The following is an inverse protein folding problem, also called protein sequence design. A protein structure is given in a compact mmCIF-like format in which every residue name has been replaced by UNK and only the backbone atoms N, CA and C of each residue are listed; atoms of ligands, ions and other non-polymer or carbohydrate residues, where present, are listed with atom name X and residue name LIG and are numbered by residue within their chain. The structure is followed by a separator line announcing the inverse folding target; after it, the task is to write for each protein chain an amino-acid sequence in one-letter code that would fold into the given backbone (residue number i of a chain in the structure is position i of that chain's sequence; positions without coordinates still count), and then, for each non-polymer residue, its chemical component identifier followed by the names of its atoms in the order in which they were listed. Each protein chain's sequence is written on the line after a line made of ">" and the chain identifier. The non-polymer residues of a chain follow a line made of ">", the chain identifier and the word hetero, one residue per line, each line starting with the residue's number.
data_IF_836264808540
#
_entry.id   IF_836264808540
#
_cell.length_a   1.000
_cell.length_b   1.000
_cell.length_c   1.000
_cell.angle_alpha   90.00
_cell.angle_beta   90.00
_cell.angle_gamma   90.00
#
_symmetry.space_group_name_H-M   'P 1'
#
loop_
_entity.id
_entity.type
_entity.pdbx_description
1 polymer ?
#
# COMPACT_ATOMS: atom_id res chain seq x y z
N UNK A 1 10.31 -45.01 -26.74
CA UNK A 1 8.98 -44.77 -25.20
C UNK A 1 9.07 -42.69 -25.41
N UNK A 2 10.75 -42.93 -24.48
CA UNK A 2 10.32 -41.60 -23.89
C UNK A 2 10.70 -40.55 -24.68
N UNK A 3 11.00 -41.18 -26.25
CA UNK A 3 11.78 -40.35 -26.78
C UNK A 3 10.51 -39.84 -27.99
N UNK A 4 9.47 -40.70 -27.68
CA UNK A 4 8.53 -40.79 -28.11
C UNK A 4 7.65 -39.86 -27.90
N UNK A 5 7.40 -39.67 -26.09
CA UNK A 5 7.17 -38.40 -25.72
C UNK A 5 7.10 -36.81 -25.37
N UNK A 6 8.32 -36.96 -25.87
CA UNK A 6 9.38 -35.50 -26.15
C UNK A 6 8.77 -34.56 -26.54
N UNK A 7 8.36 -34.62 -27.76
CA UNK A 7 7.72 -33.59 -28.90
C UNK A 7 6.29 -32.91 -28.26
N UNK A 8 5.48 -33.76 -27.31
CA UNK A 8 4.27 -33.37 -26.62
C UNK A 8 4.42 -32.67 -25.23
N UNK A 9 5.85 -32.54 -24.40
CA UNK A 9 5.86 -32.57 -23.23
C UNK A 9 5.99 -30.47 -23.65
N UNK A 10 5.67 -29.50 -24.27
CA UNK A 10 5.50 -28.23 -24.42
C UNK A 10 4.45 -27.98 -24.41
N UNK A 11 3.10 -29.09 -25.10
CA UNK A 11 1.77 -28.95 -25.29
C UNK A 11 1.63 -29.34 -23.47
N UNK A 12 1.61 -30.22 -22.87
CA UNK A 12 1.38 -30.66 -21.70
C UNK A 12 1.88 -29.65 -20.45
N UNK A 13 2.84 -28.89 -20.62
CA UNK A 13 3.42 -27.44 -19.70
C UNK A 13 2.33 -26.71 -20.38
N UNK A 14 2.29 -26.43 -21.06
CA UNK A 14 1.08 -25.07 -21.78
C UNK A 14 -0.40 -25.58 -21.25
N UNK A 15 -1.56 -26.62 -21.55
CA UNK A 15 -2.30 -27.07 -20.73
C UNK A 15 -2.26 -27.00 -19.41
N UNK A 16 -0.90 -27.54 -18.58
CA UNK A 16 -0.93 -27.20 -17.34
C UNK A 16 -0.27 -26.46 -16.33
N UNK A 17 -0.23 -25.26 -17.89
CA UNK A 17 0.14 -23.37 -16.96
C UNK A 17 -0.25 -23.38 -15.74
N UNK A 18 -0.52 -22.80 -13.90
CA UNK A 18 -1.35 -22.89 -13.35
C UNK A 18 -1.52 -21.87 -13.60
N UNK A 19 -1.64 -20.47 -14.46
CA UNK A 19 -2.24 -19.51 -15.05
C UNK A 19 -3.55 -19.38 -15.50
N UNK A 20 -3.76 -21.22 -16.34
CA UNK A 20 -5.02 -20.95 -16.90
C UNK A 20 -5.66 -21.11 -16.10
N UNK A 21 -7.19 -20.45 -16.76
CA UNK A 21 -8.27 -20.09 -16.36
C UNK A 21 -9.51 -20.02 -17.63
N UNK A 22 -10.45 -20.30 -16.95
CA UNK A 22 -11.63 -20.62 -18.10
C UNK A 22 -11.76 -19.33 -19.63
N UNK A 23 -11.44 -17.88 -19.15
CA UNK A 23 -10.89 -17.55 -20.31
C UNK A 23 -9.96 -17.81 -21.34
N UNK A 24 -8.76 -18.37 -20.77
CA UNK A 24 -8.20 -18.59 -21.33
C UNK A 24 -8.21 -20.28 -22.27
N UNK A 25 -8.95 -20.99 -21.73
CA UNK A 25 -9.43 -22.52 -22.36
C UNK A 25 -10.78 -22.16 -23.68
N UNK A 26 -11.48 -20.99 -23.33
CA UNK A 26 -12.26 -20.37 -24.53
C UNK A 26 -11.15 -19.59 -25.60
N UNK A 27 -10.72 -19.29 -25.23
CA UNK A 27 -9.51 -18.34 -26.53
C UNK A 27 -8.90 -19.25 -26.99
N UNK A 28 -8.16 -20.59 -26.46
CA UNK A 28 -8.08 -21.73 -27.35
C UNK A 28 -8.95 -22.60 -28.07
N UNK A 29 -10.32 -22.49 -27.33
CA UNK A 29 -11.08 -23.05 -28.00
C UNK A 29 -11.74 -22.45 -29.76
N UNK A 30 -11.47 -20.93 -29.40
CA UNK A 30 -11.75 -20.24 -30.03
C UNK A 30 -10.88 -20.23 -31.91
N UNK A 31 -9.44 -20.24 -30.93
CA UNK A 31 -8.39 -20.01 -32.03
C UNK A 31 -8.05 -21.09 -32.55
N UNK A 32 -8.25 -22.39 -32.27
CA UNK A 32 -8.04 -23.89 -32.74
C UNK A 32 -9.22 -24.10 -33.45
N UNK A 33 -10.48 -23.94 -33.31
CA UNK A 33 -11.83 -24.21 -33.60
C UNK A 33 -12.56 -25.60 -33.34
N UNK A 34 -11.55 -26.16 -31.54
CA UNK A 34 -11.75 -27.26 -31.32
C UNK A 34 -12.82 -26.97 -29.95
N UNK A 35 -13.66 -27.83 -29.07
CA UNK A 35 -13.93 -27.24 -28.43
C UNK A 35 -13.74 -27.48 -26.62
N UNK A 36 -12.43 -26.91 -26.24
CA UNK A 36 -11.75 -27.90 -24.89
C UNK A 36 -11.74 -27.21 -23.70
N UNK A 37 -12.63 -27.97 -23.18
CA UNK A 37 -13.03 -27.28 -21.70
C UNK A 37 -12.41 -28.11 -20.71
N UNK A 38 -11.63 -27.19 -19.69
CA UNK A 38 -10.61 -28.05 -18.56
C UNK A 38 -12.06 -28.80 -17.69
N UNK A 39 -12.37 -29.99 -17.65
CA UNK A 39 -13.22 -30.77 -17.14
C UNK A 39 -12.28 -31.93 -16.55
N UNK A 40 -12.67 -32.30 -14.98
CA UNK A 40 -12.02 -33.75 -15.02
C UNK A 40 -11.92 -34.89 -15.49
N UNK A 41 -12.43 -35.22 -16.65
CA UNK A 41 -12.15 -36.04 -17.59
C UNK A 41 -11.64 -35.57 -19.07
N UNK A 42 -10.39 -34.15 -18.64
CA UNK A 42 -9.81 -33.91 -19.76
C UNK A 42 -8.22 -34.77 -19.32
N UNK A 43 -8.06 -36.11 -20.07
CA UNK A 43 -6.89 -36.24 -20.09
C UNK A 43 -5.92 -36.16 -20.58
N UNK A 44 -4.31 -36.29 -20.53
CA UNK A 44 -3.52 -36.24 -21.87
C UNK A 44 -4.06 -36.44 -23.44
N UNK A 45 -4.75 -38.46 -23.21
CA UNK A 45 -5.11 -38.90 -24.44
C UNK A 45 -6.30 -38.10 -24.86
N UNK A 46 -6.97 -37.90 -24.44
CA UNK A 46 -8.25 -37.02 -25.17
C UNK A 46 -7.62 -35.62 -25.80
N UNK A 47 -6.51 -34.97 -25.19
CA UNK A 47 -6.01 -34.30 -25.65
C UNK A 47 -5.06 -34.69 -27.46
N UNK A 48 -4.78 -35.55 -26.94
CA UNK A 48 -4.81 -36.17 -28.52
C UNK A 48 -5.29 -36.92 -29.66
N UNK A 49 -6.47 -37.07 -29.25
CA UNK A 49 -7.64 -37.88 -29.74
C UNK A 49 -8.09 -36.43 -30.36
N UNK A 50 -8.49 -35.47 -29.84
CA UNK A 50 -8.85 -33.68 -30.11
C UNK A 50 -7.54 -33.41 -31.43
N UNK A 51 -6.97 -34.05 -32.06
CA UNK A 51 -5.33 -33.27 -32.31
C UNK A 51 -4.91 -32.13 -31.88
N UNK A 52 -4.95 -31.80 -30.33
CA UNK A 52 -4.00 -31.01 -29.37
C UNK A 52 -2.89 -30.54 -30.14
N UNK A 53 -1.78 -31.77 -30.72
CA UNK A 53 -0.91 -31.94 -30.54
C UNK A 53 -0.44 -30.43 -32.26
N UNK A 54 -1.56 -30.80 -32.81
CA UNK A 54 -1.08 -30.26 -34.08
C UNK A 54 -1.13 -28.61 -33.97
N UNK A 55 -1.76 -27.71 -32.96
CA UNK A 55 -2.12 -26.90 -32.53
C UNK A 55 -1.04 -26.38 -31.13
N UNK A 56 -0.14 -26.96 -30.64
CA UNK A 56 1.37 -26.45 -29.95
C UNK A 56 1.17 -25.10 -29.85
N UNK A 57 1.74 -24.34 -30.94
CA UNK A 57 1.93 -22.90 -30.90
C UNK A 57 0.95 -21.98 -30.44
N UNK A 58 -0.28 -22.10 -30.68
CA UNK A 58 -0.89 -21.46 -29.89
C UNK A 58 -1.58 -21.36 -28.99
N UNK A 59 -1.62 -22.93 -28.73
CA UNK A 59 -2.29 -23.33 -27.36
C UNK A 59 -0.70 -22.61 -25.95
N UNK A 60 0.72 -22.92 -26.27
CA UNK A 60 1.55 -22.49 -26.12
C UNK A 60 1.53 -20.92 -25.96
N UNK A 61 1.42 -19.90 -26.91
CA UNK A 61 1.16 -18.09 -26.46
C UNK A 61 -0.05 -18.32 -26.17
N UNK A 62 -1.28 -18.79 -25.58
CA UNK A 62 -2.18 -18.51 -24.81
C UNK A 62 -1.75 -18.90 -23.45
N UNK A 63 -1.15 -20.13 -23.42
CA UNK A 63 -1.07 -20.76 -22.03
C UNK A 63 0.71 -19.13 -21.69
N UNK A 64 1.23 -18.68 -22.37
CA UNK A 64 2.31 -17.66 -22.23
C UNK A 64 1.82 -16.57 -21.44
N UNK A 65 0.32 -16.03 -22.09
CA UNK A 65 -0.35 -15.38 -21.75
C UNK A 65 -0.85 -15.47 -20.02
N UNK A 66 -1.59 -16.80 -19.54
CA UNK A 66 -1.94 -17.19 -18.44
C UNK A 66 -0.96 -16.73 -17.50
N UNK A 67 0.09 -17.39 -18.19
CA UNK A 67 1.62 -17.58 -17.04
C UNK A 67 1.71 -15.79 -16.61
N UNK A 68 2.17 -14.99 -17.82
CA UNK A 68 2.34 -13.64 -17.56
C UNK A 68 1.03 -12.85 -16.07
N UNK A 69 -0.08 -13.11 -16.87
CA UNK A 69 -1.29 -12.54 -15.94
C UNK A 69 -1.32 -13.51 -14.54
N UNK A 70 -0.91 -14.57 -14.44
CA UNK A 70 -1.01 -15.42 -12.89
C UNK A 70 0.21 -14.90 -11.93
N UNK A 71 1.53 -13.86 -13.20
CA UNK A 71 2.79 -13.78 -12.26
C UNK A 71 1.95 -12.37 -11.66
N UNK A 72 1.25 -11.39 -12.14
CA UNK A 72 0.69 -10.13 -11.74
C UNK A 72 -0.47 -10.76 -10.00
N UNK A 73 -0.74 -11.66 -10.40
CA UNK A 73 -1.97 -12.13 -9.64
C UNK A 73 -1.41 -12.59 -8.06
N UNK A 74 0.03 -13.66 -8.31
CA UNK A 74 0.98 -14.09 -7.27
C UNK A 74 1.39 -12.64 -6.62
N UNK A 75 2.06 -11.59 -7.06
CA UNK A 75 2.49 -10.63 -6.95
C UNK A 75 1.24 -10.05 -5.92
N UNK A 76 0.47 -9.10 -6.54
CA UNK A 76 -0.98 -8.77 -5.50
C UNK A 76 -0.91 -9.60 -4.43
N UNK A 77 -1.23 -11.22 -4.78
CA UNK A 77 -1.05 -11.99 -2.85
C UNK A 77 0.15 -11.90 -2.23
N UNK A 78 1.17 -11.72 -2.68
CA UNK A 78 1.70 -11.29 -2.09
C UNK A 78 2.29 -10.01 -1.40
N UNK A 79 2.30 -8.83 -2.23
CA UNK A 79 2.33 -7.96 -1.39
C UNK A 79 1.19 -8.05 -0.30
N UNK A 80 -0.11 -8.25 -0.97
CA UNK A 80 -1.28 -7.69 0.13
C UNK A 80 -0.78 -8.86 1.23
N UNK A 81 -0.26 -9.71 1.27
CA UNK A 81 0.00 -10.63 2.71
C UNK A 81 0.76 -10.18 3.45
N UNK A 82 1.88 -9.87 2.98
CA UNK A 82 2.65 -8.79 3.32
C UNK A 82 2.47 -7.92 4.45
N UNK A 83 1.66 -7.26 3.96
CA UNK A 83 1.11 -6.47 4.80
C UNK A 83 -0.14 -6.64 5.98
N UNK A 84 -0.58 -7.59 6.01
CA UNK A 84 -1.38 -8.21 7.12
C UNK A 84 -0.56 -8.39 8.49
N UNK A 85 0.85 -8.46 8.62
CA UNK A 85 1.73 -8.44 9.79
C UNK A 85 2.40 -6.89 9.90
N UNK A 86 2.03 -6.02 9.32
CA UNK A 86 2.86 -4.29 9.15
C UNK A 86 2.01 -3.75 9.82
N UNK A 87 2.49 -3.53 11.55
CA UNK A 87 2.00 -2.77 12.29
C UNK A 87 2.88 -1.78 13.04
N UNK A 88 2.16 -0.30 13.13
CA UNK A 88 2.61 0.60 14.00
C UNK A 88 3.58 0.24 15.42
N UNK A 89 4.79 0.82 16.00
CA UNK A 89 5.07 0.83 16.73
C UNK A 89 4.60 1.86 17.83
N UNK A 90 3.66 1.88 18.48
CA UNK A 90 2.92 2.86 18.86
C UNK A 90 3.58 2.85 20.74
N UNK A 91 4.10 4.07 21.58
CA UNK A 91 4.69 3.81 22.44
C UNK A 91 3.81 5.30 23.02
N UNK A 92 3.78 5.24 24.70
CA UNK A 92 3.17 6.33 25.76
C UNK A 92 4.40 7.56 25.28
N UNK A 93 4.44 8.75 25.76
CA UNK A 93 5.11 9.89 25.52
C UNK A 93 4.85 10.83 26.99
N UNK A 94 6.04 10.75 27.35
CA UNK A 94 6.64 10.72 29.11
C UNK A 94 4.87 10.92 29.85
N UNK A 95 4.80 11.97 30.24
CA UNK A 95 3.62 12.01 31.28
C UNK A 95 2.22 13.02 30.22
N UNK A 96 2.26 12.98 29.03
CA UNK A 96 1.49 14.00 28.46
C UNK A 96 0.16 13.09 28.35
N UNK A 97 -0.28 11.73 28.41
CA UNK A 97 -1.49 11.23 28.43
C UNK A 97 -1.34 10.40 27.13
N UNK A 98 -0.47 10.66 26.21
CA UNK A 98 -0.97 10.32 24.57
C UNK A 98 0.69 9.72 24.02
N UNK A 99 0.24 9.16 22.89
CA UNK A 99 1.43 8.23 22.24
C UNK A 99 2.11 8.94 21.11
N UNK A 100 3.01 8.60 20.67
CA UNK A 100 3.61 8.41 19.43
C UNK A 100 4.06 7.30 18.62
N UNK A 101 4.42 7.45 17.55
CA UNK A 101 4.75 6.47 16.44
C UNK A 101 6.01 6.36 16.70
N UNK A 102 7.10 5.12 17.07
CA UNK A 102 8.14 4.59 17.08
C UNK A 102 8.78 4.38 15.42
N UNK A 103 9.57 4.90 14.96
CA UNK A 103 10.54 4.68 13.68
C UNK A 103 9.71 3.61 12.79
N UNK A 104 8.95 4.28 11.97
CA UNK A 104 7.83 3.62 11.11
C UNK A 104 8.46 3.26 9.78
N UNK A 105 10.41 2.82 9.60
CA UNK A 105 10.92 2.42 8.86
C UNK A 105 11.01 1.71 8.29
N UNK A 106 10.43 0.56 8.83
CA UNK A 106 9.73 -0.81 7.74
C UNK A 106 8.63 -0.87 7.03
N UNK A 107 7.53 0.06 7.67
CA UNK A 107 5.99 0.67 7.00
C UNK A 107 7.01 1.57 5.75
N UNK A 108 7.60 2.40 5.94
CA UNK A 108 7.98 3.11 4.69
C UNK A 108 8.41 2.57 3.55
N UNK A 109 9.60 1.60 4.04
CA UNK A 109 10.69 1.21 2.71
C UNK A 109 9.14 -0.07 2.63
N UNK A 110 8.52 -0.66 3.00
CA UNK A 110 7.35 -1.66 2.08
C UNK A 110 7.19 -0.75 1.37
N UNK A 111 6.06 0.36 1.55
CA UNK A 111 5.49 1.10 0.90
C UNK A 111 5.98 1.78 -0.14
N UNK A 112 7.22 1.96 -0.42
CA UNK A 112 7.80 2.57 -1.16
C UNK A 112 8.01 1.47 -2.28
N UNK A 113 8.46 0.17 -1.80
CA UNK A 113 8.78 -1.39 -2.80
C UNK A 113 7.44 -1.15 -3.57
N UNK A 114 6.40 -1.44 -2.62
CA UNK A 114 5.22 -1.47 -3.06
C UNK A 114 4.55 -0.83 -4.04
N UNK A 115 4.62 0.32 -3.97
CA UNK A 115 4.07 1.79 -5.39
C UNK A 115 4.98 0.76 -6.32
N UNK A 116 6.08 0.82 -5.97
CA UNK A 116 6.86 0.65 -7.35
C UNK A 116 6.70 -0.15 -8.27
N UNK A 117 6.45 -1.54 -7.61
CA UNK A 117 5.90 -2.84 -8.09
C UNK A 117 4.32 -3.09 -8.85
N UNK A 118 3.86 -2.18 -8.05
CA UNK A 118 2.66 -1.99 -8.11
C UNK A 118 2.09 -1.01 -9.60
N UNK A 119 3.14 -0.31 -9.79
CA UNK A 119 3.33 0.92 -10.86
C UNK A 119 4.04 -0.07 -12.34
N UNK A 120 4.74 -1.06 -11.41
CA UNK A 120 5.50 -1.92 -12.76
C UNK A 120 4.09 -2.67 -13.60
N UNK A 121 3.38 -3.37 -12.48
CA UNK A 121 2.30 -3.92 -12.89
C UNK A 121 1.44 -3.06 -13.82
N UNK A 122 0.97 -1.95 -13.04
CA UNK A 122 0.21 -1.02 -14.22
C UNK A 122 0.89 -0.76 -15.29
N UNK A 123 1.85 -1.03 -15.65
CA UNK A 123 2.02 -1.15 -17.58
C UNK A 123 2.51 -2.06 -18.19
N UNK A 124 2.16 -3.12 -17.50
CA UNK A 124 1.82 -4.31 -17.71
C UNK A 124 0.90 -4.95 -19.18
N UNK A 125 1.25 -5.29 -20.03
CA UNK A 125 0.40 -5.63 -21.42
C UNK A 125 -0.46 -6.83 -20.59
N UNK A 126 -0.74 -7.48 -20.11
CA UNK A 126 -1.05 -8.60 -19.45
C UNK A 126 -2.03 -7.98 -18.31
N UNK A 127 -2.22 -6.76 -18.01
CA UNK A 127 -2.93 -6.64 -17.04
C UNK A 127 -4.34 -6.60 -16.67
N UNK A 128 -4.87 -7.00 -18.23
CA UNK A 128 -6.61 -5.99 -18.15
C UNK A 128 -7.20 -7.37 -17.30
N UNK A 129 -6.67 -8.67 -17.13
CA UNK A 129 -7.67 -9.21 -16.13
C UNK A 129 -7.65 -8.48 -14.52
N UNK A 130 -6.73 -7.83 -14.28
CA UNK A 130 -6.03 -7.73 -12.63
C UNK A 130 -6.49 -6.57 -13.01
N UNK A 131 -6.58 -5.11 -13.57
CA UNK A 131 -6.44 -3.78 -13.83
C UNK A 131 -7.26 -3.43 -12.24
N UNK A 132 -8.59 -3.63 -12.14
CA UNK A 132 -9.26 -3.10 -11.13
C UNK A 132 -8.70 -3.26 -9.63
N UNK A 133 -7.97 -4.83 -9.66
CA UNK A 133 -7.30 -4.86 -8.40
C UNK A 133 -6.08 -3.64 -8.15
N UNK A 134 -5.20 -4.11 -9.44
CA UNK A 134 -3.54 -3.35 -9.49
C UNK A 134 -4.41 -1.45 -9.02
N UNK A 135 -5.13 -1.26 -9.63
CA UNK A 135 -5.83 0.02 -9.23
C UNK A 135 -6.32 0.38 -7.90
N UNK A 136 -7.32 -0.36 -7.47
CA UNK A 136 -7.61 -0.35 -5.91
C UNK A 136 -6.66 -0.22 -5.31
N UNK A 137 -5.29 -1.34 -5.31
CA UNK A 137 -4.23 -1.74 -4.30
C UNK A 137 -3.10 -0.31 -4.43
N UNK A 138 -2.79 0.09 -5.53
CA UNK A 138 -2.94 1.29 -5.78
C UNK A 138 -2.88 2.28 -5.02
N UNK A 139 -4.27 2.88 -5.22
CA UNK A 139 -4.37 3.41 -4.48
C UNK A 139 -4.67 3.88 -2.86
N UNK A 140 -5.03 2.50 -2.69
CA UNK A 140 -4.69 2.15 -0.78
C UNK A 140 -3.15 2.96 -0.76
N UNK A 141 -2.16 2.33 -1.40
CA UNK A 141 -0.94 2.10 -1.22
C UNK A 141 -0.22 4.08 -1.18
N UNK A 142 -0.60 4.92 -2.34
CA UNK A 142 -1.30 6.02 -1.98
C UNK A 142 -1.18 6.78 -1.37
N UNK A 143 -2.73 6.50 -0.68
CA UNK A 143 -3.52 6.66 0.54
C UNK A 143 -2.51 6.88 1.69
N UNK A 144 -1.76 5.78 1.99
CA UNK A 144 -1.14 4.81 2.96
C UNK A 144 -0.07 6.22 3.34
N UNK A 145 0.52 6.54 1.81
CA UNK A 145 1.56 7.29 1.95
C UNK A 145 1.52 8.63 2.61
N UNK A 146 0.80 9.06 1.72
CA UNK A 146 0.07 10.63 2.29
C UNK A 146 0.14 10.83 3.83
N UNK A 147 -0.72 9.80 4.52
CA UNK A 147 -1.33 9.58 5.44
C UNK A 147 -0.46 9.46 6.09
N UNK A 148 0.96 8.83 6.07
CA UNK A 148 1.96 8.30 6.96
C UNK A 148 2.97 9.89 6.68
N UNK A 149 3.27 9.93 6.10
CA UNK A 149 3.89 11.70 5.62
C UNK A 149 3.44 12.70 6.36
N UNK A 150 2.14 13.03 6.56
CA UNK A 150 1.59 13.65 7.27
C UNK A 150 1.51 13.66 9.08
N UNK A 151 1.51 12.38 9.29
CA UNK A 151 1.49 11.82 10.91
C UNK A 151 3.00 12.34 10.90
N UNK A 152 4.10 11.84 10.12
CA UNK A 152 5.33 11.65 10.58
C UNK A 152 5.68 13.34 10.86
N UNK A 153 5.51 13.90 9.93
CA UNK A 153 4.84 16.05 9.73
C UNK A 153 4.53 16.38 11.01
N UNK A 154 3.38 15.52 11.41
CA UNK A 154 2.59 16.23 12.27
C UNK A 154 3.20 15.99 13.89
N UNK A 155 3.61 14.76 13.78
CA UNK A 155 4.68 14.21 14.97
C UNK A 155 5.48 15.12 15.51
N UNK A 156 6.88 15.25 14.70
CA UNK A 156 7.78 16.12 14.47
C UNK A 156 7.61 17.36 14.93
N UNK A 157 6.76 18.14 14.62
CA UNK A 157 6.21 19.58 14.83
C UNK A 157 6.10 19.30 15.94
N UNK A 158 4.79 18.45 16.37
CA UNK A 158 4.18 18.41 17.63
C UNK A 158 5.45 18.14 18.87
N UNK A 159 6.54 17.09 18.78
CA UNK A 159 7.70 17.01 19.94
C UNK A 159 8.35 18.17 19.98
N UNK A 160 8.32 18.96 18.81
CA UNK A 160 9.40 20.13 19.10
C UNK A 160 8.19 21.69 19.92
N UNK A 161 7.12 21.41 19.34
CA UNK A 161 6.01 22.54 20.42
C UNK A 161 6.08 21.95 21.50
N UNK A 162 5.09 20.73 22.07
CA UNK A 162 4.93 19.94 23.22
C UNK A 162 5.68 20.49 24.83
N UNK A 163 7.47 20.74 25.15
CA UNK A 163 8.27 20.72 25.83
C UNK A 163 8.29 22.68 26.13
N UNK A 164 7.36 23.12 25.12
CA UNK A 164 7.27 24.70 24.99
C UNK A 164 6.14 25.19 25.15
N UNK A 165 4.83 24.39 24.78
CA UNK A 165 3.59 24.86 25.18
C UNK A 165 3.25 24.27 26.54
N UNK A 166 3.67 23.12 27.16
CA UNK A 166 4.06 22.83 28.48
C UNK A 166 4.21 23.86 29.61
N UNK A 167 4.86 25.23 28.65
CA UNK A 167 5.42 26.38 30.02
C UNK A 167 3.75 27.01 30.44
N UNK A 168 3.87 26.90 31.25
CA UNK A 168 2.41 28.60 31.46
C UNK A 168 2.76 30.03 31.80
N UNK A 169 4.32 30.19 31.40
CA UNK A 169 4.80 31.63 30.89
C UNK A 169 4.00 32.07 29.53
N UNK A 170 4.81 30.68 28.64
CA UNK A 170 4.97 30.65 27.36
C UNK A 170 3.18 30.93 27.11
N UNK A 171 2.34 29.81 28.09
CA UNK A 171 0.58 30.12 27.95
C UNK A 171 0.17 31.33 28.07
N UNK A 172 0.67 32.13 28.73
CA UNK A 172 0.40 33.84 28.75
C UNK A 172 0.75 34.65 27.72
N UNK A 173 1.85 34.21 27.89
CA UNK A 173 2.36 35.17 26.62
C UNK A 173 1.91 35.15 25.26
N UNK A 174 1.76 33.35 24.65
CA UNK A 174 1.25 33.59 23.42
C UNK A 174 -0.20 33.14 23.27
N UNK A 175 -1.06 33.70 24.06
CA UNK A 175 -2.64 33.05 24.52
C UNK A 175 -3.66 32.09 23.43
N UNK A 176 -2.88 33.18 21.94
CA UNK A 176 -3.54 33.11 20.63
C UNK A 176 -3.26 31.39 20.15
N UNK A 177 -1.83 31.63 20.14
CA UNK A 177 -1.14 30.22 19.82
C UNK A 177 -1.26 29.03 20.53
N UNK A 178 -1.28 29.38 22.18
CA UNK A 178 -1.64 28.15 22.91
C UNK A 178 -2.93 27.82 23.07
N UNK A 179 -4.29 28.48 22.60
CA UNK A 179 -5.43 28.30 22.34
C UNK A 179 -5.63 27.54 21.04
N UNK A 180 -4.57 27.98 20.08
CA UNK A 180 -4.46 26.69 18.39
C UNK A 180 -3.95 25.63 18.84
N UNK A 181 -2.63 25.21 19.73
CA UNK A 181 -2.22 24.47 20.05
C UNK A 181 -2.94 23.01 20.69
N UNK A 182 -3.66 23.46 21.68
CA UNK A 182 -4.14 22.84 22.57
C UNK A 182 -5.67 22.29 21.78
N UNK A 183 -6.06 23.06 20.74
CA UNK A 183 -7.20 22.32 19.73
C UNK A 183 -6.25 21.38 18.69
N UNK A 184 -5.36 21.19 18.14
CA UNK A 184 -4.73 20.69 18.02
C UNK A 184 -4.41 19.39 18.55
N UNK A 185 -3.73 19.73 19.82
CA UNK A 185 -3.14 18.52 20.73
C UNK A 185 -4.41 17.48 21.20
N UNK A 186 -5.72 17.73 20.91
CA UNK A 186 -6.96 16.88 21.82
C UNK A 186 -6.87 16.37 20.32
N UNK A 187 -6.89 17.04 19.20
CA UNK A 187 -7.04 15.95 17.92
C UNK A 187 -5.81 14.68 17.66
N UNK A 188 -4.77 15.22 17.69
CA UNK A 188 -3.21 14.39 18.25
C UNK A 188 -3.74 13.52 18.86
N UNK A 189 -4.39 13.69 20.30
CA UNK A 189 -4.40 12.64 21.25
C UNK A 189 -5.80 11.76 20.55
N UNK A 190 -6.87 11.76 19.88
CA UNK A 190 -7.48 11.15 19.50
C UNK A 190 -7.29 10.54 18.63
N UNK A 191 -6.31 10.89 17.40
CA UNK A 191 -5.68 10.23 16.47
C UNK A 191 -5.05 8.88 16.88
N UNK A 192 -3.85 9.45 17.79
CA UNK A 192 -3.10 8.31 18.29
C UNK A 192 -3.62 7.87 19.45
N UNK A 193 -4.70 7.26 20.09
CA UNK A 193 -5.22 6.23 20.49
C UNK A 193 -6.09 5.46 19.84
N UNK A 194 -6.59 6.25 18.96
CA UNK A 194 -6.83 5.37 17.63
C UNK A 194 -5.94 4.55 16.77
N UNK A 195 -4.84 4.85 16.88
CA UNK A 195 -3.52 4.33 16.27
C UNK A 195 -3.27 3.32 17.52
N UNK A 196 -3.30 3.41 18.74
CA UNK A 196 -2.98 2.25 19.63
C UNK A 196 -4.03 1.18 20.01
N UNK A 197 -5.30 1.29 19.29
CA UNK A 197 -6.30 0.47 19.32
C UNK A 197 -6.49 0.02 18.22
N UNK A 198 -5.99 0.03 16.85
CA UNK A 198 -5.55 -0.35 15.92
C UNK A 198 -4.70 -0.24 14.87
N UNK A 199 -3.44 -0.67 15.40
CA UNK A 199 -2.23 -1.06 14.88
C UNK A 199 -1.55 -1.20 13.13
N UNK A 200 -2.25 -1.75 12.66
CA UNK A 200 -2.32 -2.23 11.34
C UNK A 200 -2.03 -1.11 10.36
N UNK A 201 -0.88 -0.77 9.85
CA UNK A 201 -0.91 0.51 8.60
C UNK A 201 -1.75 0.30 7.70
N UNK A 202 -2.56 -0.77 7.12
CA UNK A 202 -2.70 -0.83 5.75
C UNK A 202 -4.42 -0.71 6.00
N UNK A 203 -4.81 -0.78 6.92
CA UNK A 203 -6.00 -0.90 7.83
C UNK A 203 -6.45 0.81 8.60
N UNK A 204 -5.83 1.00 9.06
CA UNK A 204 -5.44 2.22 9.64
C UNK A 204 -5.42 3.63 8.57
N UNK A 205 -4.62 3.87 7.70
CA UNK A 205 -3.99 4.76 7.14
C UNK A 205 -4.45 4.84 6.08
N UNK A 206 -5.20 4.22 4.96
CA UNK A 206 -6.33 3.92 3.91
C UNK A 206 -7.86 4.66 3.85
N UNK A 207 -7.63 6.07 5.59
CA UNK A 207 -8.81 6.24 5.88
C UNK A 207 -8.74 7.89 5.58
N UNK A 208 -9.42 8.76 4.09
CA UNK A 208 -9.36 10.19 4.12
C UNK A 208 -9.46 10.95 4.66
N UNK A 209 -10.64 10.90 5.94
CA UNK A 209 -10.57 11.68 7.11
C UNK A 209 -9.60 11.75 7.98
N UNK A 210 -8.86 10.53 8.42
CA UNK A 210 -6.99 10.62 9.15
C UNK A 210 -6.90 11.22 8.16
N UNK A 211 -6.31 11.18 7.18
CA UNK A 211 -5.42 12.14 5.91
C UNK A 211 -5.83 13.94 6.96
N UNK A 212 -6.96 14.52 6.30
CA UNK A 212 -7.48 15.79 6.44
C UNK A 212 -7.40 16.38 7.61
N UNK A 213 -7.51 15.03 8.82
CA UNK A 213 -7.68 15.75 10.49
C UNK A 213 -5.44 15.86 10.57
N UNK A 214 -4.89 15.07 9.48
CA UNK A 214 -3.33 15.25 9.76
C UNK A 214 -2.86 16.71 9.10
N UNK A 215 -3.71 16.69 8.41
CA UNK A 215 -3.40 17.77 7.41
C UNK A 215 -3.94 19.40 8.42
N UNK A 216 -4.85 19.10 8.73
CA UNK A 216 -5.32 20.45 9.59
C UNK A 216 -4.67 20.62 11.33
N UNK A 217 -4.00 19.55 11.45
CA UNK A 217 -3.05 19.39 12.44
C UNK A 217 -1.60 20.19 12.16
N UNK A 218 -1.36 19.58 11.10
CA UNK A 218 -0.11 20.20 10.79
C UNK A 218 0.09 22.00 10.02
N UNK A 219 -1.66 22.24 9.64
CA UNK A 219 -1.47 24.19 9.52
C UNK A 219 -1.70 24.70 10.92
N UNK A 220 -2.13 23.86 11.89
CA UNK A 220 -2.53 24.28 12.98
C UNK A 220 -0.98 24.43 13.61
N UNK A 221 -0.60 23.40 13.86
CA UNK A 221 1.14 23.98 14.15
C UNK A 221 1.71 24.34 13.02
N UNK A 222 1.59 24.41 12.35
CA UNK A 222 3.19 25.73 11.70
C UNK A 222 2.38 26.98 11.62
N UNK A 223 1.25 27.52 11.91
CA UNK A 223 1.17 28.87 12.23
C UNK A 223 1.21 28.98 14.08
N UNK A 224 1.02 27.89 14.41
CA UNK A 224 1.85 27.91 16.18
C UNK A 224 3.18 28.43 15.99
N UNK A 225 3.90 27.43 14.50
CA UNK A 225 5.22 27.40 15.41
C UNK A 225 5.85 29.22 14.55
N UNK A 226 5.35 29.85 13.40
CA UNK A 226 5.34 31.33 13.30
C UNK A 226 4.80 32.16 13.94
N UNK A 227 4.37 32.40 14.85
CA UNK A 227 4.07 33.20 15.97
C UNK A 227 4.45 32.70 16.89
N UNK A 228 5.13 31.54 17.56
CA UNK A 228 6.46 31.48 18.39
C UNK A 228 7.73 32.13 17.85
N UNK A 229 7.96 32.13 16.29
CA UNK A 229 8.86 32.38 15.70
C UNK A 229 9.19 34.19 16.25
N UNK A 230 7.51 34.96 15.47
CA UNK A 230 7.82 36.51 15.97
C UNK A 230 8.42 36.30 17.65
N UNK A 231 7.88 35.80 18.22
CA UNK A 231 8.20 36.12 19.77
C UNK A 231 9.42 36.33 20.28
N UNK A 232 9.89 35.03 19.56
CA UNK A 232 11.40 34.66 20.08
C UNK A 232 12.46 35.76 19.26
N UNK A 233 12.13 36.58 17.99
CA UNK A 233 12.66 37.67 17.37
C UNK A 233 12.59 39.02 18.09
N UNK A 234 11.22 38.83 18.48
CA UNK A 234 10.63 40.33 19.22
C UNK A 234 11.81 40.39 20.86
N UNK A 235 11.63 39.63 21.03
CA UNK A 235 12.36 38.89 22.50
C UNK A 235 14.06 39.38 22.34
N UNK A 236 14.56 38.79 21.31
CA UNK A 236 15.77 38.80 20.89
C UNK A 236 16.33 40.23 20.55
N UNK A 237 16.05 40.93 19.53
CA UNK A 237 15.69 42.22 19.31
C UNK A 237 15.68 43.35 20.52
N UNK A 238 14.92 43.03 21.69
CA UNK A 238 14.95 43.50 23.24
C UNK A 238 16.09 43.23 24.24
N UNK A 239 16.82 41.95 24.02
CA UNK A 239 18.07 42.05 24.60
C UNK A 239 19.38 41.65 23.71
N UNK A 240 19.48 42.98 22.81
CA UNK A 240 21.05 42.54 22.34
C UNK A 240 22.49 42.19 23.43
N UNK A 241 23.23 40.97 22.80
CA UNK A 241 24.09 40.94 23.75
C UNK A 241 25.16 41.74 24.17
#
# INVERSE_FOLDING_TARGET
>A
MVEEFRPHIPLIQALRNPGMRNRHWDMISEQIQIPVKPKANLTFARCLDMNLQDHVETIAKVAEVAGKEYAIEQALDKMEGEWENINFDVMPYKETGTFILKSPDEASQLLDDHIVMTQSMSFSPFKKAYEGRISSWENKLRMTQDVLDEWLLCQRSWLYLEPIFSSEDINRQLPVESKRYHTMERLWITIMKNADENRKVIELCPEPRLLDNLRECNKQLELVQKGLSEYLETKRASFPR
#
